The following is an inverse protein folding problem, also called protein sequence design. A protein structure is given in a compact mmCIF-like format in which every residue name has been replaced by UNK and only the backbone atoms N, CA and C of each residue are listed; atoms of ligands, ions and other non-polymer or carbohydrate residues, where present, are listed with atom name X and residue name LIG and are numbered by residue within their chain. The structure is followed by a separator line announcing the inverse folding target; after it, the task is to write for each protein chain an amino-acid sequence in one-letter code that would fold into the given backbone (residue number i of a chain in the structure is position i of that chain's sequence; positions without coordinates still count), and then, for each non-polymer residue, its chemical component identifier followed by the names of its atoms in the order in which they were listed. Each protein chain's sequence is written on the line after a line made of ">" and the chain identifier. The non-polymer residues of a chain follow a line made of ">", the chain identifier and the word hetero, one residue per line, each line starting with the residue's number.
data_IF_972670319360
#
_entry.id   IF_972670319360
#
_cell.length_a   1.000
_cell.length_b   1.000
_cell.length_c   1.000
_cell.angle_alpha   90.00
_cell.angle_beta   90.00
_cell.angle_gamma   90.00
#
_symmetry.space_group_name_H-M   'P 1'
#
loop_
_entity.id
_entity.type
_entity.pdbx_description
1 polymer ?
#
# COMPACT_ATOMS: atom_id res chain seq x y z
N UNK A 1 -10.21 7.11 35.89
CA UNK A 1 -9.73 6.47 35.36
C UNK A 1 -10.97 6.27 34.27
N UNK A 2 -10.43 6.38 32.78
CA UNK A 2 -11.53 5.57 31.38
C UNK A 2 -11.26 4.17 31.49
N UNK A 3 -12.54 3.54 31.74
CA UNK A 3 -12.67 2.09 31.36
C UNK A 3 -12.07 2.08 29.52
N UNK A 4 -11.37 0.75 29.60
CA UNK A 4 -11.00 0.63 28.34
C UNK A 4 -11.42 -0.64 28.01
N UNK A 5 -12.44 -1.12 28.84
CA UNK A 5 -13.16 -2.53 28.22
C UNK A 5 -13.36 -2.88 27.04
N UNK A 6 -14.11 -1.87 26.34
CA UNK A 6 -14.33 -2.23 24.85
C UNK A 6 -14.18 -1.41 24.15
N UNK A 7 -12.55 -1.31 23.25
CA UNK A 7 -12.36 -0.55 22.16
C UNK A 7 -12.81 -0.99 20.79
N UNK A 8 -13.66 0.41 20.10
CA UNK A 8 -13.82 0.00 18.66
C UNK A 8 -12.05 0.39 18.10
N UNK A 9 -12.15 -0.19 16.64
CA UNK A 9 -10.99 0.09 15.22
C UNK A 9 -11.80 0.64 14.36
N UNK A 10 -11.95 1.72 13.86
CA UNK A 10 -12.36 1.77 12.63
C UNK A 10 -11.74 2.50 11.39
N UNK A 11 -11.76 1.00 10.69
CA UNK A 11 -10.47 0.48 9.55
C UNK A 11 -9.45 -0.32 10.12
N UNK A 12 -9.52 -1.26 9.41
CA UNK A 12 -8.83 -2.62 8.82
C UNK A 12 -7.30 -2.97 9.02
N UNK A 13 -6.67 -1.17 7.99
CA UNK A 13 -5.45 -1.21 7.05
C UNK A 13 -4.09 -1.07 8.10
N UNK A 14 -3.10 -1.23 7.74
CA UNK A 14 -1.87 -1.32 8.32
C UNK A 14 -1.79 -0.48 9.65
N UNK A 15 -2.52 0.74 9.62
CA UNK A 15 -2.49 1.37 11.13
C UNK A 15 -3.00 0.56 12.62
N UNK A 16 -4.06 -0.15 12.30
CA UNK A 16 -4.96 -0.82 12.77
C UNK A 16 -4.55 -2.24 12.92
N UNK A 17 -3.43 -2.67 12.25
CA UNK A 17 -2.97 -4.02 12.14
C UNK A 17 -1.55 -3.89 13.18
N UNK A 18 -0.77 -2.61 12.91
CA UNK A 18 -0.02 -2.02 14.17
C UNK A 18 -0.65 -2.14 15.35
N UNK A 19 -1.44 -1.49 15.59
CA UNK A 19 -2.33 -0.60 17.07
C UNK A 19 -2.37 -2.17 17.73
N UNK A 20 -3.22 -3.51 16.93
CA UNK A 20 -3.29 -4.90 17.38
C UNK A 20 -1.91 -5.22 17.80
N UNK A 21 -0.82 -5.19 17.08
CA UNK A 21 0.59 -5.82 17.46
C UNK A 21 0.84 -4.86 18.88
N UNK A 22 0.92 -3.76 19.00
CA UNK A 22 1.23 -3.05 20.14
C UNK A 22 0.33 -3.36 21.61
N UNK A 23 -0.64 -3.49 21.13
CA UNK A 23 -1.93 -3.81 22.34
C UNK A 23 -1.46 -5.31 22.71
N UNK A 24 -1.06 -6.41 21.85
CA UNK A 24 -0.93 -7.80 22.14
C UNK A 24 0.52 -7.99 22.97
N UNK A 25 1.43 -6.89 22.59
CA UNK A 25 2.98 -6.94 23.31
C UNK A 25 2.54 -6.17 24.72
N UNK A 26 1.77 -5.25 24.66
CA UNK A 26 1.67 -4.20 26.33
C UNK A 26 0.34 -4.84 26.79
N UNK A 27 -0.07 -6.32 26.70
CA UNK A 27 -1.15 -6.53 27.25
C UNK A 27 -1.11 -6.68 28.98
N UNK A 28 0.10 -7.08 28.98
CA UNK A 28 0.53 -7.74 29.97
C UNK A 28 -0.03 -6.03 31.27
N UNK A 29 0.78 -5.25 30.81
CA UNK A 29 0.55 -3.58 31.09
C UNK A 29 -0.84 -3.20 31.43
N UNK A 30 -1.96 -3.81 30.93
CA UNK A 30 -3.54 -3.39 31.20
C UNK A 30 -4.01 -4.23 31.75
N UNK A 31 -3.83 -5.22 31.97
CA UNK A 31 -3.99 -7.02 32.85
C UNK A 31 -5.83 -7.04 32.09
N UNK A 32 -6.50 -6.83 32.98
CA UNK A 32 -8.03 -7.40 32.42
C UNK A 32 -8.24 -5.71 31.83
N UNK A 33 -7.78 -5.01 31.78
CA UNK A 33 -8.29 -3.49 31.18
C UNK A 33 -8.93 -3.43 29.94
N UNK A 34 -9.12 -4.54 28.97
CA UNK A 34 -9.67 -4.50 27.67
C UNK A 34 -10.25 -5.92 27.69
N UNK A 35 -11.29 -6.26 27.52
CA UNK A 35 -11.86 -7.47 27.84
C UNK A 35 -12.11 -7.71 25.77
N UNK A 36 -12.33 -6.51 25.07
CA UNK A 36 -12.68 -7.03 23.58
C UNK A 36 -12.29 -5.26 23.02
N UNK A 37 -12.19 -5.88 21.69
CA UNK A 37 -11.58 -5.32 20.42
C UNK A 37 -12.36 -5.35 19.48
N UNK A 38 -13.40 -4.68 18.64
CA UNK A 38 -14.17 -4.48 17.76
C UNK A 38 -13.92 -3.73 16.62
N UNK A 39 -13.51 -4.31 15.48
CA UNK A 39 -13.00 -4.12 14.32
C UNK A 39 -13.64 -3.82 13.20
N UNK A 40 -13.84 -2.35 12.80
CA UNK A 40 -14.90 -2.28 11.65
C UNK A 40 -14.59 -2.29 10.20
N UNK A 41 -14.43 -2.62 9.29
CA UNK A 41 -13.91 -2.48 8.02
C UNK A 41 -14.59 -2.73 7.38
N UNK A 42 -15.02 -1.16 6.07
CA UNK A 42 -15.98 -1.00 4.94
C UNK A 42 -15.94 -2.31 4.08
N UNK A 43 -14.65 -2.59 3.30
CA UNK A 43 -14.52 -4.16 2.73
C UNK A 43 -14.87 -5.38 3.14
N UNK A 44 -14.68 -6.17 2.38
CA UNK A 44 -15.12 -7.62 2.44
C UNK A 44 -13.89 -8.07 3.51
N UNK A 45 -12.51 -7.76 3.39
CA UNK A 45 -11.38 -8.40 3.80
C UNK A 45 -10.91 -7.13 4.82
N UNK A 46 -10.62 -8.07 6.22
CA UNK A 46 -9.81 -7.36 6.75
C UNK A 46 -8.35 -7.56 6.83
N UNK A 47 -7.72 -6.59 7.37
CA UNK A 47 -6.23 -6.47 7.61
C UNK A 47 -5.59 -5.71 6.04
N UNK A 48 -6.24 -5.78 4.99
CA UNK A 48 -5.96 -5.35 3.83
C UNK A 48 -4.85 -3.60 3.73
N UNK A 49 -6.02 -2.91 4.05
CA UNK A 49 -6.02 -1.42 3.51
C UNK A 49 -6.11 -1.37 1.88
N UNK A 50 -6.88 0.21 2.01
CA UNK A 50 -6.70 0.10 0.49
C UNK A 50 -6.42 0.03 -0.45
N UNK A 51 -4.83 1.01 -0.28
CA UNK A 51 -3.90 0.96 -1.33
C UNK A 51 -3.27 -1.05 -1.68
N UNK A 52 -3.74 -1.94 -0.91
CA UNK A 52 -2.94 -3.08 -1.37
C UNK A 52 -4.00 -3.98 -1.79
N UNK A 53 -5.68 -4.07 -1.39
CA UNK A 53 -6.94 -4.32 -2.11
C UNK A 53 -6.73 -4.53 -3.81
N UNK A 54 -7.03 -6.02 -4.01
CA UNK A 54 -7.27 -6.24 -5.57
C UNK A 54 -8.78 -5.36 -5.63
N UNK A 55 -9.32 -4.83 -4.93
CA UNK A 55 -10.58 -4.00 -5.46
C UNK A 55 -9.89 -2.06 -5.73
N UNK A 56 -8.71 -2.08 -5.87
CA UNK A 56 -7.91 -0.91 -5.82
C UNK A 56 -6.99 -1.22 -6.68
N UNK A 57 -6.04 -2.11 -6.62
CA UNK A 57 -4.73 -2.06 -7.16
C UNK A 57 -4.61 -3.07 -8.39
N UNK A 58 -3.63 -2.85 -9.00
CA UNK A 58 -3.25 -4.21 -10.10
C UNK A 58 -2.57 -4.45 -9.86
N UNK A 59 -1.95 -5.88 -10.34
CA UNK A 59 -0.73 -7.14 -10.66
C UNK A 59 0.45 -6.23 -10.84
N UNK A 60 0.73 -5.61 -11.72
CA UNK A 60 1.58 -4.69 -12.00
C UNK A 60 1.93 -3.48 -10.83
N UNK A 61 1.42 -3.28 -10.11
CA UNK A 61 2.04 -2.25 -8.90
C UNK A 61 2.55 -2.99 -7.60
N UNK A 62 3.79 -2.03 -7.98
CA UNK A 62 4.63 -2.55 -6.46
C UNK A 62 4.88 -1.75 -5.33
N UNK A 63 4.86 -2.48 -4.33
CA UNK A 63 5.29 -1.46 -2.94
C UNK A 63 6.86 -0.51 -3.18
N UNK A 64 6.36 0.45 -2.84
CA UNK A 64 7.60 1.23 -1.89
C UNK A 64 8.44 1.33 -0.80
N UNK A 65 8.28 0.31 -0.34
CA UNK A 65 8.80 -0.41 0.80
C UNK A 65 9.47 -1.61 0.43
N UNK A 66 10.65 -2.14 1.43
CA UNK A 66 11.55 -3.70 0.76
C UNK A 66 10.58 -4.28 2.18
N UNK A 67 10.97 -5.63 2.69
CA UNK A 67 10.38 -6.20 3.75
C UNK A 67 11.70 -5.93 5.01
N UNK A 68 12.59 -5.26 4.81
CA UNK A 68 13.48 -4.65 5.68
C UNK A 68 13.19 -3.54 6.18
N UNK A 69 12.46 -2.60 5.41
CA UNK A 69 11.68 -1.72 6.12
C UNK A 69 10.83 -1.60 6.60
N UNK A 70 9.79 -2.73 6.53
CA UNK A 70 9.11 -3.01 6.94
C UNK A 70 8.69 -3.63 8.58
N UNK A 71 8.45 -2.87 9.53
CA UNK A 71 8.72 -3.28 10.88
C UNK A 71 7.75 -4.82 10.70
N UNK A 72 8.40 -5.63 11.46
CA UNK A 72 8.03 -7.44 11.39
C UNK A 72 6.88 -7.48 12.33
N UNK A 73 6.14 -7.83 11.69
CA UNK A 73 4.18 -8.08 12.56
C UNK A 73 4.80 -9.68 13.29
N UNK A 74 3.58 -10.61 12.98
CA UNK A 74 4.31 -12.11 13.82
C UNK A 74 5.44 -12.68 12.79
N UNK A 75 5.66 -12.31 12.01
CA UNK A 75 6.50 -12.55 10.88
C UNK A 75 7.32 -11.29 9.67
N UNK A 76 8.25 -11.28 9.45
CA UNK A 76 8.76 -10.54 7.98
C UNK A 76 7.98 -10.82 7.24
N UNK A 77 7.82 -9.49 5.67
CA UNK A 77 6.86 -10.05 4.72
C UNK A 77 7.99 -10.98 3.56
N UNK A 78 9.56 -10.55 3.71
CA UNK A 78 10.20 -11.70 2.71
C UNK A 78 9.87 -13.31 3.74
N UNK A 79 9.90 -13.11 5.03
CA UNK A 79 9.88 -14.66 5.74
C UNK A 79 7.94 -15.64 5.70
N UNK A 80 7.35 -14.53 5.43
CA UNK A 80 5.63 -14.75 5.17
C UNK A 80 5.94 -15.18 3.50
N UNK A 81 6.45 -14.62 2.28
CA UNK A 81 6.55 -14.73 1.34
C UNK A 81 7.65 -16.62 1.02
N UNK A 82 8.28 -16.27 1.83
CA UNK A 82 9.12 -17.94 1.91
C UNK A 82 8.44 -18.92 2.51
N UNK A 83 7.36 -18.64 3.37
CA UNK A 83 6.82 -19.54 3.96
C UNK A 83 5.50 -20.72 2.85
N UNK A 84 5.28 -19.07 1.50
CA UNK A 84 3.97 -19.84 0.83
C UNK A 84 4.15 -21.42 0.42
N UNK A 85 3.22 -21.75 -0.36
CA UNK A 85 3.61 -22.44 -1.32
C UNK A 85 3.63 -22.42 -2.53
N UNK A 86 4.15 -22.97 -3.85
CA UNK A 86 4.76 -22.71 -5.46
C UNK A 86 3.57 -21.98 -5.92
N UNK A 87 2.43 -22.76 -5.72
CA UNK A 87 1.15 -21.78 -6.48
C UNK A 87 1.03 -20.10 -6.06
N UNK A 88 1.16 -19.94 -5.07
CA UNK A 88 0.54 -18.76 -4.66
C UNK A 88 1.95 -17.50 -4.89
N UNK A 89 3.31 -18.46 -4.47
CA UNK A 89 4.11 -17.93 -5.03
C UNK A 89 4.38 -17.40 -6.58
N UNK A 90 3.63 -18.14 -7.86
CA UNK A 90 3.55 -18.28 -8.88
C UNK A 90 2.19 -17.14 -9.10
N UNK A 91 1.26 -16.96 -8.05
CA UNK A 91 0.33 -15.67 -8.61
C UNK A 91 0.86 -14.89 -8.40
N UNK A 92 1.71 -14.11 -7.95
CA UNK A 92 2.95 -12.59 -7.63
C UNK A 92 4.00 -12.73 -8.77
N UNK A 93 4.00 -14.01 -9.37
CA UNK A 93 4.88 -13.76 -10.18
C UNK A 93 6.58 -14.13 -9.59
N UNK A 94 6.60 -14.84 -8.28
CA UNK A 94 7.72 -14.85 -7.58
C UNK A 94 8.31 -15.73 -7.55
N UNK A 95 9.90 -16.61 -7.55
CA UNK A 95 10.32 -18.00 -7.01
C UNK A 95 10.45 -17.92 -5.83
N UNK A 96 10.71 -18.75 -4.77
CA UNK A 96 10.97 -18.82 -3.27
C UNK A 96 12.96 -18.62 -3.41
N UNK A 97 13.28 -18.61 -4.50
CA UNK A 97 15.02 -18.27 -4.40
C UNK A 97 15.31 -17.30 -4.17
N UNK A 98 14.03 -16.05 -5.12
CA UNK A 98 14.59 -14.63 -5.45
C UNK A 98 13.73 -13.84 -4.62
N UNK A 99 13.15 -14.56 -3.44
CA UNK A 99 12.58 -13.45 -2.42
C UNK A 99 14.07 -13.32 -1.41
N UNK A 100 14.23 -12.04 -1.30
CA UNK A 100 15.05 -11.47 -0.36
C UNK A 100 14.45 -10.45 0.46
N UNK A 101 15.20 -9.43 1.49
CA UNK A 101 14.44 -9.11 2.33
C UNK A 101 14.27 -7.26 2.04
N UNK A 102 15.64 -7.23 1.02
CA UNK A 102 16.20 -5.74 0.18
C UNK A 102 15.12 -5.53 -0.93
N UNK A 103 14.26 -6.60 -1.27
CA UNK A 103 13.44 -6.49 -2.71
C UNK A 103 11.97 -5.93 -2.59
N UNK A 104 11.45 -5.03 -3.00
CA UNK A 104 10.29 -4.83 -3.21
C UNK A 104 9.51 -5.32 -3.99
N UNK A 105 7.93 -5.98 -3.56
CA UNK A 105 7.19 -7.02 -4.25
C UNK A 105 5.62 -6.16 -4.30
N UNK A 106 4.83 -7.10 -5.33
CA UNK A 106 3.81 -6.41 -5.33
C UNK A 106 2.53 -5.87 -4.35
N UNK A 107 2.05 -5.29 -4.71
CA UNK A 107 0.97 -4.46 -3.45
C UNK A 107 -0.11 -5.46 -2.84
N UNK A 108 -0.35 -6.17 -4.35
CA UNK A 108 -1.26 -7.48 -3.74
C UNK A 108 -0.95 -8.45 -3.09
N UNK A 109 0.43 -8.75 -3.42
CA UNK A 109 1.49 -9.78 -2.62
C UNK A 109 1.56 -9.18 -0.51
N UNK A 110 2.12 -7.88 -0.47
CA UNK A 110 1.91 -7.20 -0.01
C UNK A 110 0.59 -6.84 0.97
N UNK A 111 -0.70 -7.13 0.44
CA UNK A 111 -1.89 -7.03 0.93
C UNK A 111 -2.98 -8.36 1.39
N UNK A 112 -1.95 -9.47 0.94
CA UNK A 112 -2.28 -10.80 1.53
C UNK A 112 -1.37 -11.50 3.03
N UNK A 113 -0.35 -10.60 2.61
CA UNK A 113 0.24 -10.65 3.80
C UNK A 113 -0.07 -9.80 4.87
N UNK A 114 -0.38 -8.72 5.13
CA UNK A 114 -1.61 -7.91 6.16
C UNK A 114 -2.39 -8.66 6.20
N UNK A 115 -3.39 -9.22 5.55
CA UNK A 115 -4.25 -9.95 5.68
C UNK A 115 -4.41 -11.17 6.59
N UNK A 116 -3.22 -11.99 6.05
CA UNK A 116 -2.37 -13.09 7.40
C UNK A 116 -1.65 -13.02 8.62
N UNK A 117 -1.20 -11.59 8.23
CA UNK A 117 -0.55 -11.15 9.86
C UNK A 117 -1.96 -10.43 10.97
N UNK A 118 -3.02 -10.11 9.85
CA UNK A 118 -4.09 -9.94 11.24
C UNK A 118 -4.49 -10.68 11.29
N UNK A 119 -4.71 -11.82 11.05
CA UNK A 119 -5.82 -13.35 11.66
C UNK A 119 -4.76 -13.82 12.69
N UNK A 120 -3.38 -14.08 12.64
CA UNK A 120 -2.07 -14.21 13.28
C UNK A 120 -2.53 -13.20 14.81
N UNK A 121 -2.45 -11.90 14.56
CA UNK A 121 -2.62 -10.99 15.75
C UNK A 121 -3.91 -11.31 16.40
N UNK A 122 -4.85 -11.47 15.87
CA UNK A 122 -6.45 -12.10 16.47
C UNK A 122 -6.24 -12.88 17.20
N UNK A 123 -5.49 -14.33 16.46
CA UNK A 123 -5.22 -15.45 17.49
C UNK A 123 -3.77 -14.83 18.50
N UNK A 124 -3.46 -14.44 18.29
CA UNK A 124 -2.34 -14.30 19.44
C UNK A 124 -3.10 -12.82 21.22
N UNK A 125 -3.96 -11.94 20.32
CA UNK A 125 -4.96 -11.28 21.26
C UNK A 125 -5.79 -12.55 21.77
N UNK A 126 -6.36 -13.06 21.15
CA UNK A 126 -6.94 -14.70 22.02
C UNK A 126 -6.38 -15.02 23.01
N UNK A 127 -5.34 -15.17 22.85
CA UNK A 127 -4.00 -16.10 23.94
C UNK A 127 -3.90 -15.61 25.03
N UNK A 128 -3.78 -14.23 25.30
CA UNK A 128 -4.07 -13.12 26.28
C UNK A 128 -4.91 -12.92 26.91
N UNK A 129 -6.64 -13.40 26.41
CA UNK A 129 -7.58 -12.97 27.24
C UNK A 129 -8.46 -12.08 26.18
N UNK A 130 -7.96 -11.21 24.91
CA UNK A 130 -8.80 -10.11 24.51
C UNK A 130 -9.19 -10.30 23.42
N UNK A 131 -10.47 -10.42 23.53
CA UNK A 131 -11.48 -10.82 22.21
C UNK A 131 -10.95 -10.07 20.93
N UNK A 132 -11.31 -10.20 19.93
CA UNK A 132 -11.18 -9.30 18.65
C UNK A 132 -12.60 -10.22 17.97
N UNK A 133 -13.42 -8.93 17.76
CA UNK A 133 -15.32 -8.86 17.07
C UNK A 133 -14.91 -8.33 15.59
N UNK A 134 -14.79 -9.13 14.60
CA UNK A 134 -14.36 -8.95 13.16
C UNK A 134 -15.71 -8.41 12.47
N UNK A 135 -15.86 -6.91 12.25
CA UNK A 135 -17.16 -6.66 11.34
C UNK A 135 -16.64 -5.86 10.33
N UNK A 136 -16.63 -7.01 9.23
CA UNK A 136 -16.48 -6.85 7.56
C UNK A 136 -17.81 -6.35 6.88
N UNK A 137 -17.47 -5.87 5.67
CA UNK A 137 -18.42 -5.13 4.68
C UNK A 137 -19.19 -4.46 5.65
N UNK A 138 -18.51 -3.58 7.23
CA UNK A 138 -19.34 -2.82 7.52
C UNK A 138 -18.80 -0.74 7.69
N UNK A 139 -19.56 -0.67 7.04
CA UNK A 139 -18.81 0.82 6.63
C UNK A 139 -19.76 1.49 8.34
N UNK A 140 -18.88 2.39 9.06
CA UNK A 140 -18.80 3.32 9.90
C UNK A 140 -19.11 4.60 9.29
N UNK A 141 -20.65 5.05 9.82
CA UNK A 141 -20.76 6.54 8.71
C UNK A 141 -20.80 7.41 10.30
N UNK A 142 -20.60 7.21 11.24
CA UNK A 142 -20.56 8.06 12.55
C UNK A 142 -20.34 7.61 13.25
N UNK A 143 -19.75 8.48 14.40
CA UNK A 143 -19.24 8.58 15.81
C UNK A 143 -19.35 9.17 16.69
N UNK A 144 -20.67 9.46 17.81
CA UNK A 144 -21.51 10.10 18.90
C UNK A 144 -20.73 10.05 20.51
N UNK A 145 -20.05 10.65 20.53
CA UNK A 145 -19.82 10.96 21.89
C UNK A 145 -20.35 11.35 22.77
N UNK A 146 -20.85 10.68 23.72
CA UNK A 146 -21.76 11.01 24.55
C UNK A 146 -21.16 10.86 25.94
N UNK A 147 -20.90 12.14 26.15
CA UNK A 147 -20.05 12.94 27.61
C UNK A 147 -20.71 12.15 28.62
N UNK A 148 -22.31 12.19 28.74
CA UNK A 148 -22.53 11.98 29.91
C UNK A 148 -22.75 11.02 30.55
N UNK A 149 -22.61 10.04 29.43
CA UNK A 149 -22.38 8.65 29.95
C UNK A 149 -21.04 7.75 30.00
N UNK A 150 -19.99 8.73 29.55
CA UNK A 150 -18.84 8.25 29.09
C UNK A 150 -18.37 7.09 28.19
N UNK A 151 -19.14 7.28 27.23
CA UNK A 151 -19.06 6.10 26.13
C UNK A 151 -19.43 6.55 24.64
N UNK A 152 -18.99 6.18 23.76
CA UNK A 152 -18.63 6.53 22.33
C UNK A 152 -19.73 5.40 21.76
N UNK A 153 -20.47 5.99 20.85
CA UNK A 153 -21.30 5.35 19.92
C UNK A 153 -20.87 5.31 18.25
N UNK A 154 -20.36 4.18 17.89
CA UNK A 154 -20.13 4.33 16.48
C UNK A 154 -21.84 3.09 15.81
N UNK A 155 -21.91 4.06 15.13
CA UNK A 155 -23.05 3.73 13.77
C UNK A 155 -22.14 3.43 12.56
N UNK A 156 -23.09 2.28 12.00
CA UNK A 156 -22.84 1.55 11.06
C UNK A 156 -23.74 2.08 9.65
N UNK A 157 -23.52 2.10 8.59
CA UNK A 157 -24.42 2.19 7.43
C UNK A 157 -25.72 0.98 6.91
N UNK A 158 -25.81 0.11 8.21
CA UNK A 158 -26.36 -0.90 8.14
C UNK A 158 -27.86 -0.79 9.24
N UNK A 159 -27.59 0.72 9.51
CA UNK A 159 -28.15 1.51 11.13
C UNK A 159 -28.06 0.61 12.20
N UNK A 160 -26.67 -0.40 12.23
CA UNK A 160 -26.45 -0.91 14.04
C UNK A 160 -25.93 0.06 14.56
N UNK A 161 -25.73 0.40 15.96
CA UNK A 161 -25.26 1.07 16.98
C UNK A 161 -24.62 0.28 17.82
N UNK A 162 -23.23 0.30 18.25
CA UNK A 162 -22.38 -0.40 19.53
C UNK A 162 -21.72 0.84 19.96
N UNK A 163 -21.77 0.37 21.56
CA UNK A 163 -21.13 1.38 22.42
C UNK A 163 -19.58 0.75 22.70
N UNK A 164 -18.86 1.82 23.16
CA UNK A 164 -17.23 1.34 23.27
C UNK A 164 -17.11 2.68 24.43
N UNK A 165 -15.90 2.65 25.54
CA UNK A 165 -15.06 3.31 26.00
C UNK A 165 -14.83 3.96 25.81
N UNK A 166 -14.06 3.58 24.32
CA UNK A 166 -12.89 4.29 23.54
C UNK A 166 -13.09 4.24 22.41
N UNK A 167 -12.73 4.58 21.32
CA UNK A 167 -12.18 4.35 19.46
C UNK A 167 -11.47 5.14 18.51
N UNK A 168 -10.55 4.12 18.58
CA UNK A 168 -9.17 4.40 17.18
C UNK A 168 -9.84 4.19 15.75
N UNK A 169 -9.48 5.82 15.17
CA UNK A 169 -9.92 5.68 13.74
C UNK A 169 -8.49 5.85 13.14
N UNK A 170 -8.73 4.59 12.26
CA UNK A 170 -7.42 3.84 11.45
C UNK A 170 -8.29 3.74 10.00
N UNK A 171 -9.51 4.66 9.40
CA UNK A 171 -9.73 4.71 8.49
C UNK A 171 -9.00 5.12 7.16
N UNK A 172 -7.85 5.30 7.48
CA UNK A 172 -7.00 5.69 6.44
C UNK A 172 -7.59 7.14 6.04
N UNK A 173 -6.78 7.40 4.42
CA UNK A 173 -7.44 8.56 3.68
C UNK A 173 -8.22 8.55 2.81
N UNK A 174 -9.56 9.46 1.96
CA UNK A 174 -9.79 9.36 1.21
C UNK A 174 -9.79 10.42 0.09
N UNK A 175 -9.63 10.22 -1.18
CA UNK A 175 -9.39 11.38 -2.15
C UNK A 175 -11.14 11.69 -2.70
N UNK A 176 -11.64 12.63 -2.65
CA UNK A 176 -13.17 13.01 -2.76
C UNK A 176 -12.86 13.73 -3.69
N UNK A 177 -11.97 14.11 -4.91
CA UNK A 177 -12.31 14.31 -6.23
C UNK A 177 -13.08 13.76 -6.93
N UNK A 178 -13.76 14.62 -8.04
CA UNK A 178 -14.66 13.62 -8.68
C UNK A 178 -14.70 13.84 -9.91
N UNK A 179 -14.37 12.05 -10.71
CA UNK A 179 -14.17 11.91 -12.33
C UNK A 179 -15.21 12.58 -12.94
N UNK A 180 -14.20 12.75 -14.30
CA UNK A 180 -15.20 13.71 -15.53
C UNK A 180 -14.94 12.41 -16.92
N UNK A 181 -15.77 11.33 -16.92
CA UNK A 181 -15.37 10.21 -17.65
C UNK A 181 -15.85 10.99 -19.29
N UNK A 182 -17.02 11.59 -19.43
CA UNK A 182 -17.09 12.11 -20.29
C UNK A 182 -16.43 13.26 -21.10
N UNK A 183 -15.46 13.98 -20.50
CA UNK A 183 -14.56 14.94 -20.83
C UNK A 183 -12.86 13.94 -20.91
N UNK A 184 -12.92 12.74 -20.49
CA UNK A 184 -11.94 12.14 -20.34
C UNK A 184 -10.96 11.90 -19.16
N UNK A 185 -11.19 12.53 -18.00
CA UNK A 185 -10.88 13.50 -17.23
C UNK A 185 -11.05 12.58 -15.76
N UNK A 186 -10.09 12.16 -15.20
CA UNK A 186 -9.67 11.04 -13.85
C UNK A 186 -9.02 11.86 -12.65
N UNK A 187 -9.52 12.11 -11.66
CA UNK A 187 -9.31 12.85 -11.30
C UNK A 187 -8.20 12.17 -9.62
N UNK A 188 -8.70 10.78 -9.87
CA UNK A 188 -7.58 9.42 -8.94
C UNK A 188 -7.34 8.60 -10.20
N UNK A 189 -6.52 8.17 -10.15
CA UNK A 189 -6.06 6.53 -10.57
C UNK A 189 -6.36 5.46 -9.96
N UNK A 190 -6.89 5.66 -8.90
CA UNK A 190 -7.22 4.60 -7.64
C UNK A 190 -9.22 5.07 -7.68
N UNK A 191 -9.70 4.15 -7.79
CA UNK A 191 -9.48 2.29 -8.00
C UNK A 191 -8.78 1.86 -9.96
N UNK A 192 -7.94 1.60 -9.69
CA UNK A 192 -7.20 1.44 -10.94
C UNK A 192 -8.12 1.22 -11.95
N UNK A 193 -8.98 -0.06 -12.08
CA UNK A 193 -9.75 -0.84 -12.72
C UNK A 193 -10.70 0.22 -13.92
N UNK A 194 -10.91 1.80 -13.04
CA UNK A 194 -11.77 1.93 -13.98
C UNK A 194 -11.16 2.68 -15.28
N UNK A 195 -9.86 2.73 -15.26
CA UNK A 195 -8.75 3.46 -15.97
C UNK A 195 -8.30 2.08 -16.72
N UNK A 196 -8.42 1.05 -16.84
CA UNK A 196 -8.21 -0.07 -17.15
C UNK A 196 -9.08 -0.37 -18.77
N UNK A 197 -8.59 -0.22 -19.85
CA UNK A 197 -9.45 -1.41 -20.70
C UNK A 197 -9.89 -2.47 -20.66
N UNK A 198 -10.91 -2.87 -21.08
CA UNK A 198 -11.57 -3.84 -21.42
C UNK A 198 -10.54 -4.97 -21.72
N UNK A 199 -10.85 -6.26 -21.55
CA UNK A 199 -10.06 -6.90 -22.23
C UNK A 199 -10.15 -7.12 -23.32
N UNK A 200 -8.99 -7.09 -24.62
CA UNK A 200 -9.06 -7.09 -25.95
C UNK A 200 -9.10 -5.60 -26.62
N UNK A 201 -9.10 -4.81 -25.80
CA UNK A 201 -9.44 -3.15 -26.10
C UNK A 201 -7.82 -2.41 -25.73
N UNK A 202 -7.49 -1.00 -26.11
CA UNK A 202 -6.99 -0.49 -26.58
C UNK A 202 -6.94 0.85 -26.60
N UNK A 203 -6.25 1.78 -25.69
CA UNK A 203 -6.16 3.07 -25.79
C UNK A 203 -4.88 3.74 -26.61
N UNK A 204 -5.29 3.75 -28.07
CA UNK A 204 -4.35 4.46 -29.41
C UNK A 204 -4.71 5.62 -29.20
N UNK A 205 -4.45 6.52 -27.76
CA UNK A 205 -4.49 7.98 -28.35
C UNK A 205 -2.96 8.26 -26.93
N UNK A 206 -2.98 9.61 -26.79
CA UNK A 206 -2.01 10.18 -25.55
C UNK A 206 -2.43 10.17 -24.27
N UNK A 207 -2.10 9.45 -22.79
CA UNK A 207 -2.85 9.44 -21.71
C UNK A 207 -1.67 10.72 -20.98
N UNK A 208 -1.93 11.47 -20.47
CA UNK A 208 -1.79 13.02 -19.77
C UNK A 208 -1.79 12.49 -18.42
N UNK A 209 -0.77 12.30 -16.95
CA UNK A 209 -0.72 12.38 -15.76
C UNK A 209 -0.48 14.15 -15.51
N UNK A 210 -1.25 14.68 -14.15
CA UNK A 210 -0.84 15.36 -13.69
C UNK A 210 -0.75 15.28 -12.36
N UNK A 211 0.73 15.29 -12.05
CA UNK A 211 1.22 14.50 -11.32
C UNK A 211 2.29 13.70 -11.71
N UNK A 212 3.21 13.09 -10.94
CA UNK A 212 4.32 12.38 -11.46
C UNK A 212 4.99 11.52 -9.84
N UNK A 213 3.92 10.92 -9.23
CA UNK A 213 4.68 10.82 -7.76
C UNK A 213 3.90 9.02 -7.99
N UNK A 214 4.15 8.10 -7.13
CA UNK A 214 3.80 6.97 -7.28
C UNK A 214 2.35 6.45 -7.35
N UNK A 215 1.13 7.25 -7.46
CA UNK A 215 0.03 6.80 -8.42
C UNK A 215 0.18 7.01 -9.61
N UNK A 216 0.98 8.03 -10.28
CA UNK A 216 0.77 8.02 -11.75
C UNK A 216 1.33 6.75 -12.11
N UNK A 217 2.99 6.29 -11.76
CA UNK A 217 3.41 5.14 -12.32
C UNK A 217 2.99 4.13 -11.78
N UNK A 218 1.99 3.63 -10.97
CA UNK A 218 0.63 2.78 -10.56
C UNK A 218 -0.22 2.68 -11.98
N UNK A 219 -0.07 3.96 -12.88
CA UNK A 219 -1.41 4.09 -14.09
C UNK A 219 -0.31 3.44 -15.29
N UNK A 220 0.83 4.14 -14.96
CA UNK A 220 1.95 4.02 -16.22
C UNK A 220 2.32 2.41 -16.18
N UNK A 221 2.92 1.80 -14.67
CA UNK A 221 2.86 0.75 -15.33
C UNK A 221 1.86 -0.44 -15.57
N UNK A 222 0.04 -0.24 -15.08
CA UNK A 222 -1.15 -0.82 -15.78
C UNK A 222 -1.13 -0.71 -17.30
N UNK A 223 -0.91 0.31 -17.33
CA UNK A 223 -1.13 0.59 -18.80
C UNK A 223 0.39 0.35 -19.86
N UNK A 224 0.98 -0.03 -19.49
CA UNK A 224 2.42 0.11 -20.25
C UNK A 224 2.50 -1.10 -20.36
N UNK A 225 2.03 -2.50 -19.39
CA UNK A 225 2.28 -3.71 -19.30
C UNK A 225 1.01 -4.41 -20.28
N UNK A 226 0.28 -3.46 -20.54
CA UNK A 226 -1.27 -3.58 -21.52
C UNK A 226 -1.07 -3.54 -23.05
N UNK A 227 -0.32 -2.67 -23.29
CA UNK A 227 -0.61 -1.68 -24.70
C UNK A 227 0.78 -2.02 -25.13
N UNK A 228 2.04 -2.94 -24.47
CA UNK A 228 3.58 -2.99 -24.96
C UNK A 228 3.98 -4.01 -24.28
N UNK A 229 5.52 -4.36 -24.44
CA UNK A 229 5.98 -5.24 -23.87
C UNK A 229 7.91 -4.27 -24.07
N UNK A 230 8.58 -4.32 -22.78
CA UNK A 230 9.29 -4.11 -22.51
C UNK A 230 10.64 -4.93 -23.05
N UNK A 231 11.58 -4.84 -24.16
CA UNK A 231 13.03 -5.81 -24.56
C UNK A 231 13.72 -5.23 -24.04
N UNK A 232 15.07 -6.11 -23.62
CA UNK A 232 16.79 -5.92 -23.68
C UNK A 232 16.80 -6.32 -22.30
N UNK A 233 18.26 -6.06 -22.27
CA UNK A 233 19.32 -6.24 -21.12
C UNK A 233 19.92 -4.79 -20.69
N UNK A 234 19.47 -4.24 -19.72
CA UNK A 234 20.23 -3.42 -19.16
C UNK A 234 19.28 -2.02 -20.07
N UNK A 235 19.50 -1.79 -21.37
CA UNK A 235 18.49 -0.53 -22.17
C UNK A 235 17.33 -1.14 -22.05
N UNK A 236 16.32 -0.94 -21.89
CA UNK A 236 15.26 -1.19 -22.19
C UNK A 236 14.69 -0.72 -22.95
N UNK A 237 14.09 -1.39 -24.21
CA UNK A 237 12.97 -0.35 -25.44
C UNK A 237 11.79 -1.03 -25.25
N UNK A 238 10.62 -0.06 -25.00
CA UNK A 238 9.35 -0.34 -25.36
C UNK A 238 8.97 -0.62 -27.00
N UNK A 239 8.01 -1.77 -26.97
CA UNK A 239 7.55 -1.85 -28.39
C UNK A 239 5.72 -1.92 -27.56
N UNK A 240 5.71 -1.20 -28.55
CA UNK A 240 3.85 -1.19 -28.70
C UNK A 240 3.32 -2.44 -29.59
N UNK A 241 2.15 -2.63 -29.08
CA UNK A 241 1.17 -4.19 -29.21
C UNK A 241 0.33 -3.49 -30.90
N UNK A 242 0.52 -4.61 -31.20
CA UNK A 242 -0.81 -3.95 -32.89
C UNK A 242 -1.80 -2.88 -32.68
N UNK A 243 -1.80 -1.83 -32.76
CA UNK A 243 -3.45 -1.35 -32.93
C UNK A 243 -2.75 -0.75 -31.48
N UNK A 244 -1.99 0.05 -31.03
CA UNK A 244 -1.32 1.01 -29.83
C UNK A 244 -0.69 1.89 -30.82
N UNK A 245 -0.29 2.11 -31.58
CA UNK A 245 1.04 3.14 -32.14
C UNK A 245 1.23 4.29 -31.85
N UNK A 246 0.07 4.99 -31.62
CA UNK A 246 -0.25 5.98 -31.28
C UNK A 246 -0.22 6.48 -29.84
N UNK A 247 -0.01 5.22 -28.71
CA UNK A 247 -0.67 4.89 -27.42
C UNK A 247 0.80 5.93 -26.37
N UNK A 248 0.72 6.55 -25.62
CA UNK A 248 2.35 7.64 -25.25
C UNK A 248 1.65 7.75 -23.74
N UNK A 249 2.35 7.77 -22.88
CA UNK A 249 2.28 8.63 -21.56
C UNK A 249 2.88 9.43 -21.16
N UNK A 250 2.73 10.65 -21.05
CA UNK A 250 2.96 11.99 -20.38
C UNK A 250 2.82 12.43 -19.67
N UNK A 251 3.43 12.60 -18.57
CA UNK A 251 3.50 13.32 -17.60
C UNK A 251 4.20 14.37 -17.29
N UNK A 252 3.22 15.18 -16.33
CA UNK A 252 3.32 16.51 -16.22
C UNK A 252 4.10 16.50 -14.17
N UNK A 253 5.27 17.22 -14.12
CA UNK A 253 5.22 17.12 -12.61
C UNK A 253 5.75 18.81 -12.67
N UNK A 254 5.84 19.63 -11.70
CA UNK A 254 5.64 20.79 -11.27
C UNK A 254 7.10 21.54 -11.62
N UNK A 255 8.17 20.49 -11.43
CA UNK A 255 9.33 20.78 -11.42
C UNK A 255 10.46 19.85 -12.11
N UNK A 256 9.59 18.36 -13.14
CA UNK A 256 9.99 17.93 -14.38
C UNK A 256 10.99 16.76 -13.19
N UNK A 257 10.23 16.76 -11.97
CA UNK A 257 10.88 15.59 -10.63
C UNK A 257 10.04 14.09 -10.81
N UNK A 258 10.94 13.38 -11.41
CA UNK A 258 10.48 12.12 -10.93
C UNK A 258 10.70 11.37 -9.67
N UNK A 259 10.02 10.52 -9.17
CA UNK A 259 9.79 9.80 -8.04
C UNK A 259 10.90 9.12 -7.45
N UNK A 260 12.01 9.10 -6.43
CA UNK A 260 12.71 8.06 -6.66
C UNK A 260 12.56 6.96 -5.16
N UNK A 261 12.82 5.82 -5.54
CA UNK A 261 12.68 4.63 -4.81
C UNK A 261 13.44 5.22 -3.19
N UNK A 262 12.74 5.77 -2.38
CA UNK A 262 13.62 6.35 -1.23
C UNK A 262 13.83 4.73 -0.36
N UNK A 263 15.20 4.65 0.22
CA UNK A 263 16.02 4.05 0.83
C UNK A 263 16.20 4.77 2.01
N UNK A 264 15.73 4.12 3.66
CA UNK A 264 16.32 4.58 4.93
C UNK A 264 17.84 5.14 4.45
N UNK A 265 18.02 6.05 4.84
CA UNK A 265 19.29 6.58 5.24
C UNK A 265 20.05 6.92 6.41
N UNK A 266 21.11 6.44 6.86
CA UNK A 266 21.19 6.61 8.60
C UNK A 266 22.40 7.79 8.64
N UNK A 267 23.00 7.97 7.27
CA UNK A 267 23.68 9.06 7.38
C UNK A 267 23.41 9.61 5.53
N UNK A 268 23.54 10.95 5.50
CA UNK A 268 23.58 11.65 3.77
C UNK A 268 24.44 11.08 3.10
N UNK A 269 24.55 10.30 2.20
CA UNK A 269 25.73 9.66 1.50
C UNK A 269 26.02 10.29 0.21
N UNK A 270 24.66 11.02 -0.20
CA UNK A 270 24.50 11.26 -1.77
C UNK A 270 24.43 12.58 -1.61
N UNK A 271 25.70 13.27 -2.60
CA UNK A 271 25.88 14.19 -3.29
C UNK A 271 25.73 13.73 -4.48
N UNK A 272 23.85 14.26 -5.20
CA UNK A 272 23.64 14.24 -6.42
C UNK A 272 24.30 14.99 -6.99
N UNK A 273 25.36 14.78 -8.27
CA UNK A 273 25.11 15.41 -9.35
C UNK A 273 24.29 15.21 -10.23
N UNK A 274 23.47 16.26 -10.57
CA UNK A 274 22.53 16.56 -11.92
C UNK A 274 22.71 17.32 -12.95
N UNK A 275 23.06 16.62 -14.23
CA UNK A 275 23.24 17.08 -15.54
C UNK A 275 21.84 17.09 -16.31
N UNK A 276 21.43 18.18 -16.18
CA UNK A 276 20.37 18.61 -16.74
C UNK A 276 20.40 19.56 -17.84
N UNK A 277 21.16 18.76 -19.12
CA UNK A 277 21.00 19.85 -20.24
C UNK A 277 19.75 19.68 -20.68
N UNK A 278 19.33 21.04 -20.64
CA UNK A 278 18.34 21.91 -21.64
C UNK A 278 18.42 21.42 -22.94
N UNK A 279 17.99 20.54 -23.97
CA UNK A 279 18.34 20.58 -25.23
C UNK A 279 17.36 19.67 -26.01
N UNK A 280 16.91 20.99 -26.80
CA UNK A 280 15.34 20.33 -27.70
C UNK A 280 16.15 19.52 -28.67
N UNK A 281 15.61 18.02 -29.18
CA UNK A 281 15.22 17.02 -29.67
C UNK A 281 16.07 15.67 -29.90
N UNK A 282 14.99 15.03 -29.36
CA UNK A 282 15.02 13.67 -30.43
C UNK A 282 15.89 12.97 -30.09
N UNK A 283 16.15 12.31 -28.98
CA UNK A 283 16.28 10.64 -28.68
C UNK A 283 17.08 10.52 -27.35
N UNK A 284 15.75 9.27 -26.33
CA UNK A 284 16.13 9.07 -25.14
C UNK A 284 17.23 7.97 -24.70
N UNK A 285 18.06 7.96 -24.27
CA UNK A 285 19.40 7.04 -23.51
C UNK A 285 19.38 7.42 -22.10
N UNK A 286 18.81 6.39 -21.01
CA UNK A 286 19.44 6.34 -19.72
C UNK A 286 21.03 5.79 -20.08
N UNK A 287 21.61 6.26 -19.65
CA UNK A 287 22.99 6.66 -18.54
C UNK A 287 23.28 6.11 -17.22
N UNK A 288 23.72 4.90 -16.85
CA UNK A 288 23.33 4.65 -15.60
C UNK A 288 24.65 5.28 -14.33
N UNK A 289 24.38 5.79 -13.32
CA UNK A 289 25.10 5.86 -12.59
C UNK A 289 26.31 5.39 -12.21
N UNK A 290 27.25 5.37 -11.62
CA UNK A 290 28.75 5.30 -11.04
C UNK A 290 28.94 5.47 -9.58
N UNK A 291 28.73 3.95 -8.95
CA UNK A 291 28.88 3.76 -7.51
C UNK A 291 30.28 4.61 -6.98
N UNK A 292 30.76 5.11 -5.89
CA UNK A 292 31.32 5.43 -5.31
C UNK A 292 32.52 4.08 -4.28
N UNK A 293 33.41 4.14 -4.53
CA UNK A 293 34.30 2.72 -3.97
C UNK A 293 34.44 2.41 -2.48
N UNK A 294 33.82 3.78 -1.61
CA UNK A 294 34.55 3.34 -0.28
C UNK A 294 33.19 3.88 0.79
N UNK A 295 31.52 2.78 0.46
CA UNK A 295 30.67 2.96 1.42
C UNK A 295 31.14 2.18 2.31
N UNK A 296 31.47 2.31 3.29
CA UNK A 296 31.15 1.20 4.59
C UNK A 296 30.34 0.44 4.99
N UNK A 297 29.95 -0.81 4.53
CA UNK A 297 28.15 -1.56 4.76
C UNK A 297 27.94 -1.83 6.21
N UNK A 298 28.63 -1.74 7.74
CA UNK A 298 28.35 -2.19 8.39
C UNK A 298 27.44 -1.14 9.55
N UNK A 299 27.12 -0.20 9.05
CA UNK A 299 25.96 0.90 10.52
C UNK A 299 25.25 1.26 9.94
N UNK A 300 23.65 0.48 9.66
CA UNK A 300 22.46 1.19 9.23
C UNK A 300 21.40 0.75 10.93
N UNK A 301 21.17 1.48 11.64
CA UNK A 301 19.67 0.96 12.01
C UNK A 301 18.35 2.17 11.76
N UNK A 302 17.35 1.85 11.84
CA UNK A 302 15.81 2.34 11.54
C UNK A 302 15.03 2.79 12.16
N UNK A 303 14.39 3.78 11.00
CA UNK A 303 12.78 4.36 11.59
C UNK A 303 12.23 4.53 9.84
N UNK A 304 11.49 4.00 9.86
CA UNK A 304 10.20 4.19 8.52
C UNK A 304 9.14 4.65 8.67
N UNK A 305 8.37 6.27 8.17
CA UNK A 305 7.16 6.18 8.15
C UNK A 305 6.57 5.04 7.71
N UNK A 306 5.61 4.70 8.33
CA UNK A 306 3.48 3.90 7.44
C UNK A 306 3.07 5.10 7.58
N UNK A 307 2.69 5.04 6.47
CA UNK A 307 1.09 5.96 6.10
C UNK A 307 -0.02 5.40 6.57
#
# INVERSE_FOLDING_TARGET
>A
MLSLNRLAIVGSGPTALYLLRYLAESAHEFGDGIASIDVFEQGPQLGVGMPYSRETTDHHHMCNISSEELPPLVQSFADWLRSLNKESLNEFGLSRDNVSHDETYSRIAMGEYFADQFQAMVSKLDRVGIEVVEHSSCKVVDIVDQRHANTIVVKTAAGSRHTFDAVVIASGHHFCDVDDPDSGYFASPWPIQKLLPKKGQFCDFTVGTLGASLSAFDLISSLAHRHGKFTGDGSLRYKANEGCENFKLVMHSAQGWLPHLQYEQVEPFRELYRHVTAGIHREWTLLGGVESPNADRSKRHMASFLW
#
